data_IF_217501551484
#
_entry.id   IF_217501551484
#
_cell.length_a   1.000
_cell.length_b   1.000
_cell.length_c   1.000
_cell.angle_alpha   90.00
_cell.angle_beta   90.00
_cell.angle_gamma   90.00
#
_symmetry.space_group_name_H-M   'P 1'
#
loop_
_entity.id
_entity.type
_entity.pdbx_description
1 polymer ?
#
# COMPACT_ATOMS: atom_id res chain seq x y z
N UNK A 1 13.87 14.15 17.72
CA UNK A 1 15.05 14.22 18.55
C UNK A 1 15.95 13.55 18.40
N UNK A 2 17.06 13.98 17.24
CA UNK A 2 17.96 13.34 16.79
C UNK A 2 19.24 13.78 17.55
N UNK A 3 19.43 12.82 18.58
CA UNK A 3 20.60 12.34 19.73
C UNK A 3 21.78 13.40 19.34
N UNK A 4 23.02 13.72 20.10
CA UNK A 4 24.13 14.35 19.94
C UNK A 4 25.22 13.00 19.32
N UNK A 5 25.40 13.67 17.87
CA UNK A 5 26.57 12.07 17.56
C UNK A 5 27.41 12.17 17.77
N UNK A 6 28.24 11.37 18.56
CA UNK A 6 29.92 11.65 19.26
C UNK A 6 30.73 11.76 17.87
N UNK A 7 31.24 12.27 17.74
CA UNK A 7 32.68 12.47 17.13
C UNK A 7 33.50 11.75 16.63
N UNK A 8 33.59 10.65 16.48
CA UNK A 8 34.75 9.29 16.61
C UNK A 8 35.01 9.24 14.96
N UNK A 9 36.63 9.37 14.83
CA UNK A 9 37.13 9.52 13.82
C UNK A 9 36.81 7.78 13.16
N UNK A 10 36.15 7.77 12.38
CA UNK A 10 35.81 6.33 11.48
C UNK A 10 34.23 5.96 11.79
N UNK A 11 33.74 7.05 12.68
CA UNK A 11 31.81 6.29 13.23
C UNK A 11 31.33 7.03 12.25
N UNK A 12 31.34 6.78 11.28
CA UNK A 12 30.55 6.68 9.78
C UNK A 12 29.17 6.30 10.25
N UNK A 13 27.80 6.52 10.70
CA UNK A 13 26.60 5.79 10.68
C UNK A 13 26.13 5.28 9.54
N UNK A 14 26.40 3.65 9.14
CA UNK A 14 25.81 2.98 7.68
C UNK A 14 24.70 3.14 7.41
N UNK A 15 24.20 4.25 6.82
CA UNK A 15 22.52 4.00 6.41
C UNK A 15 22.08 2.75 6.04
N UNK A 16 22.45 1.39 6.54
CA UNK A 16 22.22 0.44 6.56
C UNK A 16 20.62 0.01 7.05
N UNK A 17 20.04 0.62 7.80
CA UNK A 17 18.36 0.72 8.05
C UNK A 17 17.78 1.58 6.91
N UNK A 18 18.26 2.55 6.75
CA UNK A 18 17.22 3.30 5.50
C UNK A 18 17.69 2.41 4.13
N UNK A 19 18.83 1.57 3.68
CA UNK A 19 18.71 1.39 2.59
C UNK A 19 18.20 -0.29 2.59
N UNK A 20 17.73 -0.73 3.83
CA UNK A 20 17.66 -1.99 3.66
C UNK A 20 16.07 -1.78 3.46
N UNK A 21 14.87 -0.74 4.14
CA UNK A 21 13.89 -0.08 4.67
C UNK A 21 13.11 -0.06 2.48
N UNK A 22 14.35 0.80 2.17
CA UNK A 22 13.82 0.99 0.99
C UNK A 22 14.37 0.28 0.12
N UNK A 23 14.52 -0.80 0.00
CA UNK A 23 15.09 -1.83 -0.45
C UNK A 23 13.67 -2.47 -1.55
N UNK A 24 13.80 -2.79 -2.72
CA UNK A 24 12.68 -3.43 -3.88
C UNK A 24 11.82 -4.55 -2.90
N UNK A 25 13.35 -5.31 -2.35
CA UNK A 25 12.89 -6.77 -1.78
C UNK A 25 12.05 -6.81 -0.44
N UNK A 26 11.92 -5.39 0.02
CA UNK A 26 11.55 -5.11 1.46
C UNK A 26 9.68 -3.99 0.85
N UNK A 27 10.08 -3.50 -0.27
CA UNK A 27 8.74 -3.10 -0.66
C UNK A 27 7.45 -3.46 0.12
N UNK A 28 6.69 -2.65 0.95
CA UNK A 28 5.11 -2.80 1.03
C UNK A 28 4.22 -2.35 0.02
N UNK A 29 2.98 -2.88 -0.11
CA UNK A 29 2.01 -2.55 -1.04
C UNK A 29 2.18 -1.49 -1.05
N UNK A 30 1.63 -0.67 -1.98
CA UNK A 30 1.86 0.78 -2.28
C UNK A 30 -0.30 1.41 -2.08
N UNK A 31 -0.04 2.69 -1.69
CA UNK A 31 -1.18 3.12 -1.45
C UNK A 31 -2.80 3.30 -2.26
N UNK A 32 -2.20 3.58 -4.05
CA UNK A 32 -3.08 3.32 -4.67
C UNK A 32 -3.43 1.62 -5.00
N UNK A 33 -2.98 0.43 -4.78
CA UNK A 33 -3.08 -0.40 -4.72
C UNK A 33 -4.25 -0.69 -3.83
N UNK A 34 -4.10 -0.34 -2.47
CA UNK A 34 -4.81 -0.85 -1.71
C UNK A 34 -6.41 0.30 -1.77
N UNK A 35 -6.18 1.06 -2.55
CA UNK A 35 -7.04 2.20 -2.91
C UNK A 35 -8.24 1.21 -3.13
N UNK A 36 -7.89 0.66 -4.85
CA UNK A 36 -8.22 -0.22 -5.56
C UNK A 36 -8.82 -1.31 -4.85
N UNK A 37 -7.76 -1.79 -3.38
CA UNK A 37 -8.62 -2.89 -3.08
C UNK A 37 -9.98 -2.66 -2.25
N UNK A 38 -9.69 -1.74 -1.30
CA UNK A 38 -11.07 -0.68 -0.93
C UNK A 38 -12.33 -0.72 -1.75
N UNK A 39 -11.87 0.31 -2.87
CA UNK A 39 -13.29 0.13 -3.86
C UNK A 39 -13.86 -1.09 -4.15
N UNK A 40 -13.04 -2.22 -4.31
CA UNK A 40 -13.50 -3.92 -4.37
C UNK A 40 -14.13 -4.36 -3.50
N UNK A 41 -14.11 -4.10 -2.18
CA UNK A 41 -14.82 -4.27 -1.68
C UNK A 41 -15.63 -3.86 -0.73
N UNK A 42 -15.88 -2.47 -0.82
CA UNK A 42 -17.11 -1.50 -1.13
C UNK A 42 -18.27 -1.92 -1.80
N UNK A 43 -17.63 -2.59 -3.31
CA UNK A 43 -18.48 -2.88 -4.78
C UNK A 43 -18.69 -4.02 -4.15
N UNK A 44 -17.63 -5.14 -3.56
CA UNK A 44 -18.42 -6.73 -2.88
C UNK A 44 -19.32 -6.31 -2.07
N UNK A 45 -19.07 -5.51 -1.20
CA UNK A 45 -19.71 -5.20 0.18
C UNK A 45 -19.09 -6.82 1.05
N UNK A 46 -18.01 -7.19 0.81
CA UNK A 46 -17.32 -8.25 1.76
C UNK A 46 -15.85 -8.06 2.01
N UNK A 47 -15.48 -7.83 3.30
CA UNK A 47 -14.13 -7.61 3.28
C UNK A 47 -13.42 -8.69 2.85
N UNK A 48 -12.01 -8.28 2.53
CA UNK A 48 -10.86 -9.41 1.92
C UNK A 48 -10.26 -10.36 2.89
N UNK A 49 -11.39 -11.51 2.96
CA UNK A 49 -10.96 -12.93 3.42
C UNK A 49 -9.45 -13.40 3.02
N UNK A 50 -8.92 -13.83 3.43
CA UNK A 50 -8.13 -14.91 2.78
C UNK A 50 -8.25 -16.41 3.09
N UNK A 51 -8.05 -17.48 2.03
CA UNK A 51 -7.83 -18.81 2.68
C UNK A 51 -6.49 -19.13 3.85
N UNK A 52 -7.19 -20.44 4.61
CA UNK A 52 -5.92 -20.80 5.52
C UNK A 52 -4.51 -20.86 5.07
N UNK A 53 -3.77 -20.07 5.24
CA UNK A 53 -2.23 -20.24 5.05
C UNK A 53 -1.17 -20.18 5.89
N UNK A 54 -0.18 -21.66 5.90
CA UNK A 54 0.19 -21.70 7.13
C UNK A 54 1.66 -20.86 6.86
N UNK A 55 2.12 -20.44 5.37
CA UNK A 55 2.92 -19.72 5.27
C UNK A 55 2.79 -17.96 6.01
N UNK A 56 1.38 -17.76 6.42
CA UNK A 56 1.42 -16.29 6.85
C UNK A 56 0.72 -16.09 8.71
N UNK A 57 1.18 -14.91 9.08
CA UNK A 57 0.80 -14.81 10.45
C UNK A 57 -0.45 -15.11 10.92
N UNK A 58 -0.64 -15.74 11.82
CA UNK A 58 -2.06 -15.94 11.94
C UNK A 58 -3.54 -17.31 10.73
N UNK A 59 -2.10 -17.71 10.27
CA UNK A 59 -3.03 -18.43 9.32
C UNK A 59 -3.65 -17.14 8.13
N UNK A 60 -3.13 -16.24 8.03
CA UNK A 60 -3.78 -15.58 6.83
C UNK A 60 -5.20 -14.71 7.58
N UNK A 61 -5.95 -15.08 9.09
CA UNK A 61 -7.30 -14.77 8.64
C UNK A 61 -7.32 -13.24 9.53
N UNK A 62 -5.90 -12.84 10.58
CA UNK A 62 -6.13 -11.59 10.91
C UNK A 62 -5.39 -10.29 10.11
N UNK A 63 -6.34 -10.05 8.92
CA UNK A 63 -6.38 -9.14 8.18
C UNK A 63 -6.54 -7.30 8.19
N UNK A 64 -5.66 -6.67 7.57
CA UNK A 64 -6.33 -5.59 8.13
C UNK A 64 -5.98 -4.89 6.59
N UNK A 65 -6.77 -4.76 5.45
CA UNK A 65 -6.85 -3.81 4.38
C UNK A 65 -5.79 -2.54 3.92
N UNK A 66 -6.33 -1.46 4.99
CA UNK A 66 -6.07 -0.30 4.55
C UNK A 66 -3.66 -0.14 4.56
N UNK A 67 -4.18 -1.04 5.69
CA UNK A 67 -2.40 -1.26 5.93
C UNK A 67 -1.43 -2.65 5.82
N UNK A 68 -2.60 -3.82 4.74
CA UNK A 68 -1.41 -4.25 4.22
C UNK A 68 -0.80 -5.50 5.06
N UNK A 69 -1.39 -5.42 5.86
CA UNK A 69 -0.90 -6.38 6.82
C UNK A 69 -1.70 -7.38 7.53
N UNK A 70 -0.87 -8.78 7.73
CA UNK A 70 -1.30 -9.99 8.19
C UNK A 70 -1.18 -9.73 10.31
N UNK A 71 -1.65 -9.93 10.96
CA UNK A 71 -1.37 -10.60 12.48
C UNK A 71 -1.66 -11.53 12.82
N UNK A 72 -1.21 -12.13 14.36
CA UNK A 72 -1.30 -13.21 14.44
C UNK A 72 -2.28 -13.60 15.09
N UNK A 73 -2.83 -12.05 15.81
CA UNK A 73 -4.24 -12.70 16.90
C UNK A 73 -4.98 -11.61 16.48
N UNK A 74 -6.38 -11.81 16.74
CA UNK A 74 -7.22 -10.66 16.55
C UNK A 74 -7.16 -9.22 17.50
N UNK A 75 -6.60 -9.70 18.74
CA UNK A 75 -6.49 -8.39 20.19
C UNK A 75 -5.27 -7.67 19.57
N UNK A 76 -4.31 -8.45 18.44
CA UNK A 76 -3.01 -7.23 17.83
C UNK A 76 -3.75 -6.38 16.76
N UNK A 77 -4.60 -6.69 16.30
CA UNK A 77 -5.62 -6.27 14.79
C UNK A 77 -6.22 -5.25 15.54
N UNK A 78 -6.80 -5.61 16.44
CA UNK A 78 -7.50 -3.72 17.29
C UNK A 78 -7.26 -3.15 17.82
N UNK A 79 -6.31 -3.40 18.61
CA UNK A 79 -4.90 -2.58 19.24
C UNK A 79 -4.36 -1.91 17.60
N UNK A 80 -3.89 -2.12 16.89
CA UNK A 80 -3.25 -1.71 15.62
C UNK A 80 -4.35 -0.95 14.97
N UNK A 81 -5.48 -1.21 14.84
CA UNK A 81 -6.51 -0.26 14.41
C UNK A 81 -6.73 0.94 15.41
N UNK A 82 -6.59 0.70 16.19
CA UNK A 82 -6.86 2.01 17.59
C UNK A 82 -5.77 2.75 17.61
N UNK A 83 -4.24 2.13 16.98
CA UNK A 83 -2.75 3.20 16.51
C UNK A 83 -3.08 4.52 15.71
N UNK A 84 -2.10 4.88 16.17
CA UNK A 84 -1.78 6.09 15.22
C UNK A 84 -1.20 5.92 14.39
N UNK A 85 -0.47 4.68 13.86
CA UNK A 85 0.01 4.26 12.46
C UNK A 85 -1.34 4.08 12.01
N UNK A 86 -2.07 3.61 12.09
CA UNK A 86 -3.12 3.32 11.34
C UNK A 86 -4.14 4.37 10.69
N UNK A 87 -4.51 5.07 12.28
CA UNK A 87 -5.22 6.31 11.67
C UNK A 87 -4.54 7.39 10.73
N UNK A 88 -3.02 6.89 10.74
CA UNK A 88 -2.78 7.99 9.96
C UNK A 88 -2.92 7.42 8.25
N UNK A 89 -2.56 5.88 8.09
CA UNK A 89 -2.55 5.30 6.98
C UNK A 89 -4.18 5.65 6.33
N UNK A 90 -5.05 5.45 7.06
CA UNK A 90 -6.42 5.65 6.80
C UNK A 90 -6.81 7.35 6.00
N UNK A 91 -5.89 8.20 6.56
CA UNK A 91 -5.85 9.74 5.79
C UNK A 91 -5.25 9.88 4.76
N UNK A 92 -4.19 8.88 4.71
CA UNK A 92 -3.17 9.08 3.58
C UNK A 92 -4.05 8.19 2.26
N UNK A 93 -5.15 7.35 2.61
CA UNK A 93 -6.18 6.25 1.28
C UNK A 93 -7.37 7.38 1.08
N UNK A 94 -7.82 7.97 2.39
CA UNK A 94 -8.85 9.16 2.05
C UNK A 94 -8.30 10.07 0.67
N UNK A 95 -7.35 10.24 0.94
CA UNK A 95 -6.62 11.35 -0.44
C UNK A 95 -7.27 10.75 -1.44
N UNK A 96 -7.42 11.65 -2.41
CA UNK A 96 -7.86 11.22 -4.46
C UNK A 96 -6.08 9.87 -4.89
N UNK A 97 -6.57 9.26 -5.85
CA UNK A 97 -5.70 7.95 -5.86
C UNK A 97 -4.69 8.70 -6.71
N UNK A 98 -3.78 9.44 -6.64
CA UNK A 98 -2.65 9.65 -7.60
C UNK A 98 -2.28 8.57 -8.30
N UNK A 99 -2.52 8.53 -10.18
CA UNK A 99 -2.32 7.50 -10.88
C UNK A 99 -1.29 8.44 -11.89
N UNK A 100 -0.54 7.26 -12.64
CA UNK A 100 0.01 7.82 -13.98
C UNK A 100 -0.53 8.65 -15.08
N UNK A 101 -1.93 8.81 -15.15
CA UNK A 101 -2.93 9.60 -15.60
C UNK A 101 -2.60 10.73 -14.99
N UNK A 102 -2.96 11.25 -14.26
CA UNK A 102 -2.74 12.57 -13.79
C UNK A 102 -1.48 13.32 -13.65
N UNK A 103 -0.22 12.21 -13.69
CA UNK A 103 0.97 12.59 -13.64
C UNK A 103 1.26 13.06 -14.78
N UNK A 104 0.70 12.24 -15.98
CA UNK A 104 0.54 12.81 -17.43
C UNK A 104 -0.05 13.59 -18.10
N UNK A 105 -1.35 13.96 -17.27
CA UNK A 105 -1.96 15.71 -17.62
C UNK A 105 -0.87 16.43 -17.30
N UNK A 106 -0.47 16.66 -15.84
CA UNK A 106 0.44 17.89 -15.13
C UNK A 106 1.79 18.05 -16.32
N UNK A 107 2.29 16.71 -16.56
CA UNK A 107 3.20 17.52 -17.64
C UNK A 107 2.73 17.65 -19.11
N UNK A 108 1.43 17.71 -19.02
CA UNK A 108 0.88 18.34 -20.51
C UNK A 108 0.64 17.51 -21.64
N UNK A 109 0.66 16.62 -21.13
CA UNK A 109 0.35 15.39 -22.33
C UNK A 109 -1.44 14.66 -22.30
N UNK A 110 -1.66 15.11 -23.31
CA UNK A 110 -2.99 14.77 -23.69
C UNK A 110 -3.27 13.51 -23.80
N UNK A 111 -3.87 12.38 -23.53
CA UNK A 111 -4.36 11.06 -23.69
C UNK A 111 -5.45 11.29 -24.98
N UNK A 112 -5.69 11.15 -26.48
CA UNK A 112 -6.33 10.91 -27.52
C UNK A 112 -6.57 9.10 -27.57
N UNK A 113 -8.10 9.42 -27.63
CA UNK A 113 -8.87 8.30 -27.38
C UNK A 113 -8.98 7.80 -29.13
N UNK A 114 -8.14 6.84 -29.34
CA UNK A 114 -9.01 6.33 -30.58
C UNK A 114 -9.82 5.47 -30.75
N UNK A 115 -10.87 6.48 -31.38
CA UNK A 115 -12.38 5.38 -31.68
C UNK A 115 -12.01 4.67 -33.01
N UNK A 116 -11.86 3.25 -32.45
CA UNK A 116 -11.24 2.33 -33.95
C UNK A 116 -12.67 2.76 -35.15
N UNK A 117 -12.12 2.83 -36.67
CA UNK A 117 -13.50 3.27 -37.58
C UNK A 117 -14.09 1.79 -37.71
N UNK A 118 -13.64 0.47 -37.27
CA UNK A 118 -14.43 -0.60 -37.43
C UNK A 118 -14.79 -1.07 -36.07
N UNK A 119 -15.97 -1.74 -36.13
CA UNK A 119 -16.18 -2.76 -34.68
C UNK A 119 -15.55 -3.50 -34.58
N UNK A 120 -15.04 -3.88 -33.27
CA UNK A 120 -13.63 -4.95 -33.46
C UNK A 120 -14.55 -6.11 -32.66
N UNK A 121 -14.58 -7.02 -33.22
CA UNK A 121 -15.72 -8.42 -32.88
C UNK A 121 -15.27 -9.15 -32.15
N UNK A 122 -15.38 -8.48 -30.81
CA UNK A 122 -14.94 -9.26 -29.42
C UNK A 122 -15.95 -8.81 -28.12
N UNK A 123 -17.53 -8.68 -28.26
CA UNK A 123 -17.80 -9.04 -27.17
C UNK A 123 -19.01 -9.65 -27.05
N UNK A 124 -18.80 -10.98 -26.61
CA UNK A 124 -19.77 -12.24 -26.75
C UNK A 124 -19.47 -12.94 -25.17
#
# INVERSE_FOLDING_TARGET
>A
MAGPTTRKKGAHCKKKGYKRAHATKSRSRDIDQIQDDLKKEEETGVKMTFELDEDLPGLGQYYCTPCGRHFITANARDVHIASKVHKRRMKDVAQEQYTQKEAERAAGKSIETYTPAHPTAASS
#
